data_IF_767696635251
#
_entry.id   IF_767696635251
#
_cell.length_a   1.000
_cell.length_b   1.000
_cell.length_c   1.000
_cell.angle_alpha   90.00
_cell.angle_beta   90.00
_cell.angle_gamma   90.00
#
_symmetry.space_group_name_H-M   'P 1'
#
loop_
_entity.id
_entity.type
_entity.pdbx_description
1 polymer ?
#
# COMPACT_ATOMS: atom_id res chain seq x y z
N UNK A 1 2.19 -28.44 -15.63
CA UNK A 1 2.02 -27.03 -15.62
C UNK A 1 1.15 -26.56 -14.21
N UNK A 2 1.55 -25.29 -13.77
CA UNK A 2 1.12 -25.24 -12.69
C UNK A 2 -0.33 -24.30 -13.39
N UNK A 3 -1.34 -24.39 -12.75
CA UNK A 3 -2.67 -23.70 -13.68
C UNK A 3 -2.88 -22.68 -13.20
N UNK A 4 -2.35 -22.03 -12.00
CA UNK A 4 -2.01 -20.80 -11.09
C UNK A 4 -1.33 -19.65 -12.10
N UNK A 5 -0.29 -20.14 -12.92
CA UNK A 5 0.37 -19.81 -14.08
C UNK A 5 -0.20 -19.30 -15.41
N UNK A 6 -1.25 -20.17 -15.51
CA UNK A 6 -1.88 -20.07 -17.08
C UNK A 6 -2.98 -19.35 -16.48
N UNK A 7 -3.69 -19.17 -15.74
CA UNK A 7 -4.80 -17.96 -15.08
C UNK A 7 -4.28 -16.41 -14.89
N UNK A 8 -3.01 -16.40 -14.88
CA UNK A 8 -2.17 -15.29 -14.31
C UNK A 8 -1.93 -14.60 -15.57
N UNK A 9 -1.40 -15.67 -16.51
CA UNK A 9 -1.23 -14.99 -17.94
C UNK A 9 -2.40 -14.70 -18.58
N UNK A 10 -3.18 -15.29 -18.94
CA UNK A 10 -4.80 -15.32 -19.14
C UNK A 10 -5.26 -13.90 -18.72
N UNK A 11 -5.24 -13.58 -17.32
CA UNK A 11 -5.97 -12.18 -16.93
C UNK A 11 -4.75 -11.41 -17.19
N UNK A 12 -3.49 -11.32 -17.53
CA UNK A 12 -2.56 -10.57 -17.98
C UNK A 12 -2.68 -9.85 -19.04
N UNK A 13 -3.13 -10.85 -20.29
CA UNK A 13 -3.39 -10.78 -21.58
C UNK A 13 -5.12 -9.90 -21.80
N UNK A 14 -5.82 -10.55 -20.78
CA UNK A 14 -7.11 -9.39 -20.60
C UNK A 14 -6.88 -8.02 -20.24
N UNK A 15 -5.95 -7.63 -19.47
CA UNK A 15 -5.84 -6.39 -18.96
C UNK A 15 -4.51 -5.70 -19.61
N UNK A 16 -3.57 -6.12 -20.20
CA UNK A 16 -3.28 -5.03 -20.99
C UNK A 16 -3.06 -5.19 -22.12
N UNK A 17 -3.53 -6.50 -22.89
CA UNK A 17 -3.51 -6.86 -24.11
C UNK A 17 -2.76 -7.78 -24.71
N UNK A 18 -2.77 -8.25 -25.68
CA UNK A 18 -1.50 -9.31 -26.30
C UNK A 18 -0.40 -8.70 -26.74
N UNK A 19 1.14 -9.17 -26.21
CA UNK A 19 2.36 -8.72 -26.79
C UNK A 19 2.95 -7.58 -25.49
N UNK A 20 3.84 -6.68 -25.45
CA UNK A 20 4.72 -6.17 -24.54
C UNK A 20 4.17 -4.84 -24.02
N UNK A 21 2.32 -5.14 -23.57
CA UNK A 21 2.24 -3.86 -23.03
C UNK A 21 1.66 -3.65 -22.05
N UNK A 22 1.81 -2.90 -21.02
CA UNK A 22 1.61 -2.50 -19.47
C UNK A 22 0.19 -1.57 -19.27
N UNK A 23 0.04 -2.15 -18.11
CA UNK A 23 -1.51 -1.89 -17.48
C UNK A 23 -1.26 -1.59 -15.95
N UNK A 24 -1.69 -0.46 -15.20
CA UNK A 24 -1.52 0.16 -14.51
C UNK A 24 -2.93 -0.17 -13.52
N UNK A 25 -3.84 -1.28 -13.64
CA UNK A 25 -4.90 -2.34 -12.78
C UNK A 25 -3.82 -3.24 -12.68
N UNK A 26 -3.72 -3.49 -11.16
CA UNK A 26 -3.05 -4.50 -10.48
C UNK A 26 -3.90 -5.41 -10.58
N UNK A 27 -3.42 -6.96 -10.58
CA UNK A 27 -3.81 -8.85 -10.20
C UNK A 27 -3.75 -8.81 -9.37
N UNK A 28 -4.83 -8.69 -8.27
CA UNK A 28 -4.74 -9.93 -6.93
C UNK A 28 -4.42 -11.19 -6.89
N UNK A 29 -3.77 -11.92 -6.07
CA UNK A 29 -3.24 -13.09 -6.35
C UNK A 29 -3.15 -13.17 -4.49
N UNK A 30 -4.41 -14.44 -4.28
CA UNK A 30 -4.22 -14.73 -2.73
C UNK A 30 -4.16 -15.98 -2.46
N UNK A 31 -2.96 -16.17 -1.94
CA UNK A 31 -2.44 -17.82 -1.78
C UNK A 31 -2.62 -18.59 -0.21
N UNK A 32 -3.58 -19.15 -0.03
CA UNK A 32 -3.61 -20.09 1.09
C UNK A 32 -2.45 -20.80 1.20
N UNK A 33 -2.03 -20.85 2.56
CA UNK A 33 -1.24 -22.21 2.89
C UNK A 33 -0.88 -22.03 4.39
N UNK A 34 -1.11 -23.93 4.91
CA UNK A 34 -1.07 -23.71 6.29
C UNK A 34 -0.09 -23.71 7.26
N UNK A 35 0.14 -23.72 8.06
CA UNK A 35 1.38 -23.11 9.09
C UNK A 35 2.30 -22.13 8.26
N UNK A 36 2.09 -21.12 8.12
CA UNK A 36 2.94 -19.91 7.41
C UNK A 36 2.22 -19.27 8.80
N UNK A 37 3.40 -18.48 10.05
CA UNK A 37 3.46 -17.62 11.14
C UNK A 37 2.62 -16.25 10.92
N UNK A 38 2.82 -15.85 9.43
CA UNK A 38 2.48 -14.22 9.34
C UNK A 38 2.03 -14.36 7.99
N UNK A 39 1.19 -13.28 7.66
CA UNK A 39 0.51 -12.84 6.34
C UNK A 39 1.72 -11.70 5.57
N UNK A 40 1.79 -12.50 4.19
CA UNK A 40 3.05 -11.51 3.62
C UNK A 40 1.82 -11.49 1.73
N UNK A 41 2.01 -10.08 1.97
CA UNK A 41 1.63 -9.03 0.57
C UNK A 41 3.18 -8.87 -0.41
N UNK A 42 2.54 -9.63 -1.20
CA UNK A 42 4.10 -9.01 -2.79
C UNK A 42 3.30 -8.35 -3.61
N UNK A 43 3.92 -6.86 -3.73
CA UNK A 43 3.47 -5.99 -5.04
C UNK A 43 5.43 -6.28 -5.81
N UNK A 44 4.75 -6.22 -7.13
CA UNK A 44 5.89 -6.65 -8.16
C UNK A 44 5.53 -5.22 -8.89
N UNK A 45 5.70 -3.91 -7.91
CA UNK A 45 5.71 -2.88 -8.86
C UNK A 45 5.94 -1.61 -8.12
N UNK A 46 5.67 -0.64 -8.07
CA UNK A 46 6.83 0.70 -7.57
C UNK A 46 6.20 1.06 -6.05
N UNK A 47 6.64 0.63 -5.03
CA UNK A 47 6.27 1.13 -3.83
C UNK A 47 4.88 2.51 -2.93
N UNK A 48 4.96 1.81 -1.84
CA UNK A 48 4.34 2.17 -0.66
C UNK A 48 5.60 2.12 0.55
N UNK A 49 5.06 3.36 0.89
CA UNK A 49 6.45 3.74 2.43
C UNK A 49 6.60 3.18 2.93
N UNK A 50 6.05 1.61 3.92
CA UNK A 50 6.18 0.75 4.10
C UNK A 50 6.39 -0.75 3.75
N UNK A 51 7.44 -0.53 3.08
CA UNK A 51 8.14 -2.18 2.44
C UNK A 51 9.46 -2.38 2.29
N UNK A 52 9.47 -3.19 2.47
CA UNK A 52 10.71 -3.88 2.20
C UNK A 52 11.20 -4.06 0.10
N UNK A 53 12.12 -3.27 -0.26
CA UNK A 53 12.48 -3.45 -1.85
C UNK A 53 13.53 -4.26 -1.99
N UNK A 54 12.80 -5.42 -2.90
CA UNK A 54 13.23 -6.74 -3.82
C UNK A 54 14.12 -6.69 -4.35
N UNK A 55 15.35 -6.14 -5.11
CA UNK A 55 15.96 -5.99 -5.80
C UNK A 55 16.64 -7.01 -6.48
N UNK A 56 15.52 -7.70 -7.52
CA UNK A 56 16.32 -9.40 -8.52
C UNK A 56 17.05 -8.63 -9.66
N UNK A 57 18.37 -8.32 -9.34
CA UNK A 57 19.44 -8.31 -10.52
C UNK A 57 20.36 -9.20 -10.25
N UNK A 58 20.92 -9.57 -11.64
CA UNK A 58 21.73 -10.67 -12.30
C UNK A 58 23.26 -10.36 -11.94
N UNK A 59 23.96 -11.16 -11.53
CA UNK A 59 25.25 -11.41 -10.70
C UNK A 59 26.17 -9.94 -12.03
N UNK A 60 25.86 -10.44 -12.87
CA UNK A 60 26.84 -9.23 -14.11
C UNK A 60 26.55 -8.20 -14.32
N UNK A 61 25.83 -7.69 -13.83
CA UNK A 61 25.08 -6.38 -13.84
C UNK A 61 25.25 -5.67 -12.59
N UNK A 62 26.22 -4.32 -12.86
CA UNK A 62 26.62 -3.55 -11.67
C UNK A 62 25.36 -2.46 -11.26
N UNK A 63 25.56 -3.01 -9.76
CA UNK A 63 24.04 -2.97 -9.13
C UNK A 63 23.61 -1.27 -9.07
N UNK A 64 24.81 -0.59 -9.17
CA UNK A 64 25.23 1.39 -9.12
C UNK A 64 24.12 1.62 -10.36
N UNK A 65 24.43 1.11 -11.49
CA UNK A 65 23.51 1.39 -12.46
C UNK A 65 22.25 0.93 -13.22
N UNK A 66 22.00 -0.05 -12.12
CA UNK A 66 20.57 -0.44 -12.24
C UNK A 66 19.29 0.37 -11.77
N UNK A 67 18.37 0.53 -13.18
CA UNK A 67 17.14 1.44 -12.77
C UNK A 67 16.45 1.16 -11.91
N UNK A 68 16.24 0.09 -11.06
CA UNK A 68 15.59 -0.43 -10.19
C UNK A 68 16.05 0.61 -9.04
N UNK A 69 17.36 0.61 -8.69
CA UNK A 69 18.66 0.94 -7.82
C UNK A 69 17.97 2.46 -7.99
N UNK A 70 18.24 3.24 -9.11
CA UNK A 70 18.16 4.71 -9.19
C UNK A 70 17.12 5.16 -8.92
N UNK A 71 15.80 4.61 -9.02
CA UNK A 71 14.32 4.80 -8.96
C UNK A 71 14.10 4.54 -7.45
N UNK A 72 14.86 3.40 -6.72
CA UNK A 72 14.78 3.47 -5.75
C UNK A 72 15.49 4.67 -4.47
N UNK A 73 16.60 4.81 -4.92
CA UNK A 73 17.68 6.02 -4.08
C UNK A 73 16.58 7.58 -4.15
N UNK A 74 15.44 7.46 -5.16
CA UNK A 74 14.90 8.80 -4.91
C UNK A 74 14.30 8.93 -3.83
N UNK A 75 13.67 7.61 -3.17
CA UNK A 75 12.77 7.56 -2.08
C UNK A 75 13.43 6.89 -0.80
N UNK A 76 14.54 6.25 -0.80
CA UNK A 76 15.40 6.08 0.14
C UNK A 76 17.20 5.94 -0.57
N UNK A 77 17.30 6.68 0.05
CA UNK A 77 18.57 7.65 -0.70
C UNK A 77 19.77 6.96 0.80
N UNK A 78 19.42 6.80 1.88
CA UNK A 78 19.96 5.80 2.55
C UNK A 78 20.20 4.26 2.76
N UNK A 79 19.19 3.95 1.23
CA UNK A 79 18.92 2.29 1.58
C UNK A 79 18.77 1.75 2.61
N UNK A 80 18.33 1.93 3.45
CA UNK A 80 17.83 1.49 4.28
C UNK A 80 17.02 -0.07 4.26
N UNK A 81 15.96 -0.22 3.73
CA UNK A 81 14.61 -1.06 3.16
C UNK A 81 14.90 -1.82 1.61
N UNK A 82 16.22 -1.40 1.42
CA UNK A 82 16.65 -2.36 0.42
C UNK A 82 17.65 -3.26 -0.05
N UNK A 83 17.10 -4.56 -0.29
CA UNK A 83 17.52 -6.41 -0.02
C UNK A 83 17.92 -6.10 -1.85
N UNK A 84 19.03 -6.48 -2.06
CA UNK A 84 19.31 -6.99 -3.66
C UNK A 84 19.32 -8.49 -3.27
N UNK A 85 18.76 -9.25 -4.41
CA UNK A 85 18.92 -10.61 -4.69
C UNK A 85 19.86 -10.86 -6.06
N UNK A 86 21.11 -11.42 -6.00
CA UNK A 86 21.68 -12.02 -7.38
C UNK A 86 21.80 -13.09 -7.51
N UNK A 87 21.16 -12.61 -8.73
CA UNK A 87 20.52 -13.87 -9.61
C UNK A 87 21.37 -14.21 -10.65
N UNK A 88 21.25 -15.41 -11.58
CA UNK A 88 22.07 -15.73 -12.80
C UNK A 88 23.87 -15.69 -11.81
N UNK A 89 24.36 -16.18 -11.11
CA UNK A 89 25.85 -16.34 -10.14
C UNK A 89 25.83 -17.38 -11.16
N UNK A 90 25.56 -18.27 -12.19
CA UNK A 90 26.35 -19.09 -12.49
C UNK A 90 27.20 -18.35 -14.02
N UNK A 91 26.70 -17.43 -14.48
CA UNK A 91 27.67 -16.52 -15.15
C UNK A 91 28.88 -15.63 -14.74
N UNK A 92 29.06 -15.86 -13.88
CA UNK A 92 30.19 -14.88 -13.30
C UNK A 92 31.04 -15.68 -12.23
N UNK A 93 32.04 -15.38 -13.14
CA UNK A 93 33.68 -15.85 -12.63
C UNK A 93 34.49 -15.75 -11.49
N UNK A 94 34.22 -14.25 -11.08
CA UNK A 94 35.30 -13.71 -10.33
C UNK A 94 34.96 -12.08 -9.63
N UNK A 95 35.05 -12.16 -8.64
CA UNK A 95 35.27 -10.74 -7.96
C UNK A 95 33.57 -10.73 -7.52
N UNK A 96 32.69 -11.70 -7.33
CA UNK A 96 31.25 -11.61 -6.71
C UNK A 96 31.46 -11.41 -5.44
N UNK A 97 31.95 -11.87 -4.40
CA UNK A 97 32.29 -11.95 -2.93
C UNK A 97 32.13 -10.81 -2.56
N UNK A 98 33.33 -10.16 -3.38
CA UNK A 98 33.65 -8.59 -2.84
C UNK A 98 32.69 -7.40 -3.21
N UNK A 99 31.63 -7.80 -4.24
CA UNK A 99 30.66 -7.16 -4.91
C UNK A 99 29.44 -7.28 -3.81
N UNK A 100 28.39 -8.52 -4.38
CA UNK A 100 27.61 -8.61 -2.69
C UNK A 100 27.95 -7.99 -1.38
N UNK A 101 29.25 -8.08 -0.93
CA UNK A 101 29.75 -7.14 0.19
C UNK A 101 29.75 -5.58 0.28
N UNK A 102 29.16 -5.19 -1.15
CA UNK A 102 29.38 -3.66 -1.38
C UNK A 102 30.95 -3.35 -1.14
N UNK A 103 31.79 -4.00 -1.46
CA UNK A 103 33.54 -3.84 -1.39
C UNK A 103 33.58 -3.89 -3.15
N UNK A 104 34.63 -2.59 -4.12
CA UNK A 104 34.78 -2.68 -5.05
C UNK A 104 34.03 -1.86 -5.84
N UNK A 105 34.27 -1.84 -7.52
CA UNK A 105 33.59 -1.07 -8.55
C UNK A 105 32.44 -1.66 -8.87
N UNK A 106 31.23 -0.97 -8.60
CA UNK A 106 29.80 -1.42 -9.21
C UNK A 106 29.14 -2.06 -7.84
N UNK A 107 29.85 -2.21 -6.99
CA UNK A 107 29.02 -2.65 -5.49
C UNK A 107 28.20 -1.73 -5.17
N UNK A 108 27.42 -1.93 -4.44
CA UNK A 108 26.42 -1.27 -3.10
C UNK A 108 26.61 -1.27 -1.72
N UNK A 109 26.58 -0.46 -0.61
CA UNK A 109 26.61 -0.37 0.50
C UNK A 109 25.08 -0.44 1.24
N UNK A 110 24.33 -1.69 0.94
CA UNK A 110 22.95 -2.01 1.98
C UNK A 110 23.12 -2.31 3.40
N UNK A 111 21.71 -1.75 3.80
CA UNK A 111 21.39 -2.57 5.10
C UNK A 111 20.96 -3.65 5.55
N UNK A 112 20.35 -4.31 4.28
CA UNK A 112 19.60 -4.98 4.20
C UNK A 112 20.40 -6.15 3.90
N UNK A 113 21.82 -6.16 3.10
CA UNK A 113 22.83 -6.56 2.09
C UNK A 113 22.53 -6.88 0.92
N UNK A 114 22.89 -7.99 0.38
CA UNK A 114 23.02 -8.74 -0.86
C UNK A 114 22.56 -10.15 -0.53
N UNK A 115 22.11 -10.95 -1.69
CA UNK A 115 21.87 -12.49 -1.23
C UNK A 115 21.72 -13.30 -2.80
N UNK A 116 22.78 -14.23 -2.77
CA UNK A 116 23.19 -14.80 -4.04
C UNK A 116 22.48 -15.96 -3.75
N UNK A 117 21.52 -15.86 -5.20
CA UNK A 117 20.51 -17.31 -5.41
C UNK A 117 20.85 -17.90 -6.78
N UNK A 118 20.99 -19.03 -6.49
CA UNK A 118 21.06 -20.03 -8.18
C UNK A 118 19.54 -20.53 -8.41
N UNK A 119 18.86 -19.90 -9.38
CA UNK A 119 17.94 -20.18 -9.80
C UNK A 119 17.65 -21.36 -11.43
N UNK A 120 16.30 -21.56 -11.25
CA UNK A 120 16.16 -22.68 -12.45
C UNK A 120 16.57 -22.39 -13.93
N UNK A 121 16.98 -22.52 -14.43
CA UNK A 121 17.27 -22.59 -16.07
C UNK A 121 15.96 -22.81 -17.16
N UNK A 122 15.84 -22.80 -17.71
CA UNK A 122 14.51 -22.51 -19.09
C UNK A 122 14.38 -24.17 -19.43
N UNK A 123 15.28 -24.95 -19.26
CA UNK A 123 15.71 -26.64 -19.36
C UNK A 123 15.22 -27.59 -18.37
N UNK A 124 15.93 -26.27 -16.99
CA UNK A 124 15.13 -27.54 -15.78
C UNK A 124 13.69 -27.04 -15.46
N UNK A 125 13.36 -25.38 -15.77
CA UNK A 125 12.01 -25.49 -15.38
C UNK A 125 11.27 -26.13 -16.52
N UNK A 126 11.57 -26.64 -17.94
CA UNK A 126 10.89 -27.58 -18.51
C UNK A 126 10.64 -28.71 -18.26
N UNK A 127 11.74 -29.62 -18.16
CA UNK A 127 12.00 -30.65 -16.85
C UNK A 127 11.05 -30.81 -16.37
N UNK A 128 10.50 -30.02 -15.43
CA UNK A 128 9.84 -29.92 -14.00
C UNK A 128 10.98 -29.86 -13.07
N UNK A 129 12.24 -29.66 -12.37
CA UNK A 129 13.03 -30.29 -11.51
C UNK A 129 12.17 -29.57 -10.37
N UNK A 130 12.21 -30.15 -9.38
CA UNK A 130 11.63 -30.16 -8.07
C UNK A 130 12.34 -28.88 -7.10
N UNK A 131 11.56 -28.18 -6.14
CA UNK A 131 12.09 -27.06 -5.58
C UNK A 131 13.52 -27.89 -4.63
N UNK A 132 13.11 -29.11 -4.04
CA UNK A 132 14.34 -29.52 -3.55
C UNK A 132 15.68 -30.22 -3.75
N UNK A 133 15.24 -30.52 -5.38
CA UNK A 133 16.68 -30.89 -5.95
C UNK A 133 17.36 -29.48 -6.32
N UNK A 134 16.69 -28.64 -6.55
CA UNK A 134 17.26 -27.35 -6.83
C UNK A 134 17.99 -26.63 -5.79
N UNK A 135 17.44 -27.04 -4.33
CA UNK A 135 18.41 -26.37 -3.44
C UNK A 135 19.78 -27.23 -2.95
N UNK A 136 19.10 -28.28 -3.16
CA UNK A 136 20.45 -29.22 -3.25
C UNK A 136 21.36 -28.81 -4.47
N UNK A 137 21.18 -28.43 -5.87
CA UNK A 137 22.29 -28.37 -6.55
C UNK A 137 22.55 -26.51 -6.25
N UNK A 138 21.98 -25.84 -5.75
CA UNK A 138 22.32 -24.49 -5.64
C UNK A 138 23.23 -24.42 -4.01
N UNK A 139 23.08 -25.67 -2.97
CA UNK A 139 24.49 -26.02 -2.09
C UNK A 139 25.65 -26.50 -2.87
N UNK A 140 25.43 -27.79 -4.18
CA UNK A 140 26.67 -27.83 -4.23
C UNK A 140 27.27 -27.24 -5.56
N UNK A 141 26.94 -25.82 -6.04
CA UNK A 141 27.21 -24.80 -6.62
C UNK A 141 27.95 -24.05 -5.79
N UNK A 142 27.65 -24.00 -4.46
CA UNK A 142 28.67 -22.96 -3.68
C UNK A 142 30.18 -23.77 -3.50
N UNK A 143 29.49 -24.93 -3.21
CA UNK A 143 30.98 -26.03 -2.94
C UNK A 143 31.44 -26.06 -4.05
N UNK A 144 31.42 -26.22 -5.38
CA UNK A 144 32.28 -26.47 -6.55
C UNK A 144 32.95 -24.89 -6.64
N UNK A 145 32.16 -23.78 -6.76
CA UNK A 145 32.93 -22.52 -7.42
C UNK A 145 32.98 -21.40 -5.73
N UNK A 146 34.02 -22.93 -5.30
CA UNK A 146 34.79 -21.83 -3.45
C UNK A 146 35.74 -20.87 -4.09
N UNK A 147 36.36 -20.91 -4.83
CA UNK A 147 36.81 -19.72 -5.25
C UNK A 147 36.48 -18.37 -5.67
N UNK A 148 35.15 -18.32 -6.02
CA UNK A 148 34.60 -17.00 -5.84
C UNK A 148 33.60 -16.97 -5.07
N UNK A 149 33.10 -17.28 -3.86
CA UNK A 149 32.30 -17.68 -2.94
C UNK A 149 33.05 -17.76 -1.29
N UNK A 150 34.15 -18.06 -1.72
CA UNK A 150 35.38 -18.30 -0.43
C UNK A 150 34.76 -16.91 1.06
N UNK A 151 35.19 -15.43 0.03
CA UNK A 151 35.24 -14.64 0.71
C UNK A 151 33.64 -14.00 1.10
N UNK A 152 32.63 -14.33 0.63
CA UNK A 152 30.95 -14.23 0.93
C UNK A 152 30.65 -15.12 1.83
N UNK A 153 30.50 -14.46 3.10
CA UNK A 153 29.49 -15.36 4.19
C UNK A 153 28.55 -16.03 3.99
N UNK A 154 28.18 -17.28 4.76
CA UNK A 154 27.35 -18.01 3.89
C UNK A 154 25.85 -17.16 4.72
N UNK A 155 25.77 -16.28 5.54
CA UNK A 155 24.52 -15.91 5.29
C UNK A 155 24.06 -14.77 4.04
N UNK A 156 25.00 -14.75 3.40
CA UNK A 156 24.15 -14.30 2.09
C UNK A 156 24.62 -15.11 0.48
N UNK A 157 24.35 -16.75 0.87
CA UNK A 157 24.45 -17.67 0.18
C UNK A 157 23.24 -18.49 0.22
N UNK A 158 22.66 -18.40 -1.20
CA UNK A 158 21.13 -19.62 -1.70
C UNK A 158 20.06 -19.19 -0.74
N UNK A 159 19.31 -19.43 -1.56
CA UNK A 159 17.75 -19.42 -1.26
C UNK A 159 16.96 -19.35 0.52
N UNK A 160 17.84 -20.07 1.02
CA UNK A 160 17.51 -20.46 2.64
C UNK A 160 17.59 -19.02 3.33
N UNK A 161 18.84 -18.61 2.72
CA UNK A 161 19.72 -17.44 3.52
C UNK A 161 18.78 -16.20 3.29
N UNK A 162 17.98 -16.39 2.19
CA UNK A 162 17.11 -14.83 1.92
C UNK A 162 15.53 -15.37 2.51
N UNK A 163 15.39 -16.58 2.27
CA UNK A 163 13.99 -16.96 3.53
C UNK A 163 14.15 -16.05 5.00
N UNK A 164 15.58 -16.76 5.75
CA UNK A 164 15.70 -16.79 6.91
C UNK A 164 16.31 -15.38 7.40
N UNK A 165 16.81 -14.43 6.59
CA UNK A 165 17.61 -13.34 6.59
C UNK A 165 17.28 -12.93 8.02
N UNK A 166 18.11 -12.22 9.23
CA UNK A 166 17.56 -11.81 10.26
C UNK A 166 17.11 -10.61 9.99
N UNK A 167 18.12 -9.44 9.47
CA UNK A 167 18.50 -7.93 9.07
C UNK A 167 16.82 -7.90 8.15
N UNK A 168 16.69 -8.68 7.25
CA UNK A 168 14.64 -8.74 6.29
C UNK A 168 13.93 -8.68 7.94
N UNK A 169 14.02 -9.85 8.89
CA UNK A 169 13.28 -10.16 9.87
C UNK A 169 13.24 -8.95 10.80
N UNK A 170 13.98 -8.32 11.10
CA UNK A 170 14.14 -7.41 12.04
C UNK A 170 13.96 -5.99 11.84
N UNK A 171 13.93 -5.58 10.71
CA UNK A 171 13.53 -4.28 9.73
C UNK A 171 11.73 -4.05 9.68
N UNK A 172 11.71 -6.21 9.25
CA UNK A 172 9.84 -6.17 9.17
C UNK A 172 9.21 -5.95 10.46
N UNK A 173 10.03 -6.27 11.23
CA UNK A 173 9.13 -5.89 12.98
C UNK A 173 8.92 -4.61 13.11
N UNK A 174 10.20 -3.57 13.28
CA UNK A 174 10.32 -2.20 12.64
C UNK A 174 9.41 -1.42 11.50
N UNK A 175 9.14 -1.95 11.13
CA UNK A 175 8.14 -1.48 9.85
C UNK A 175 6.75 -1.18 10.70
N UNK A 176 5.93 -0.09 10.47
CA UNK A 176 4.18 0.47 11.43
C UNK A 176 3.62 -0.77 10.60
N UNK A 177 3.38 -1.14 11.87
CA UNK A 177 2.22 -2.54 12.47
C UNK A 177 1.03 -2.08 11.30
N UNK A 178 0.30 -3.06 10.20
CA UNK A 178 -0.66 -2.66 9.73
C UNK A 178 -1.49 -2.69 10.58
N UNK A 179 -2.63 -0.93 9.74
CA UNK A 179 -3.77 -0.63 10.90
C UNK A 179 -4.29 -1.95 11.84
N UNK A 180 -4.65 -2.59 13.00
CA UNK A 180 -5.46 -4.00 13.56
C UNK A 180 -6.76 -3.35 14.03
N UNK A 181 -6.67 -1.69 13.97
CA UNK A 181 -7.82 -1.13 14.87
C UNK A 181 -8.46 -0.23 14.03
N UNK A 182 -9.61 -0.30 13.90
CA UNK A 182 -10.68 0.89 13.13
C UNK A 182 -10.04 2.37 14.51
N UNK A 183 -9.83 2.29 15.46
CA UNK A 183 -9.46 3.63 15.77
C UNK A 183 -7.96 3.99 15.57
N UNK A 184 -7.26 2.76 14.81
CA UNK A 184 -6.08 3.25 14.31
C UNK A 184 -6.07 3.78 12.91
N UNK A 185 -6.68 3.61 12.20
CA UNK A 185 -7.23 3.58 10.67
C UNK A 185 -7.93 4.84 11.11
N UNK A 186 -8.91 5.51 12.32
CA UNK A 186 -9.47 6.72 12.52
C UNK A 186 -8.46 7.87 12.42
N UNK A 187 -7.37 7.40 13.28
CA UNK A 187 -6.37 8.55 14.05
C UNK A 187 -5.42 8.68 12.52
N UNK A 188 -4.90 7.90 11.47
CA UNK A 188 -4.52 8.10 10.71
C UNK A 188 -4.99 8.99 9.83
N UNK A 189 -6.57 8.93 9.22
CA UNK A 189 -7.02 9.26 8.28
C UNK A 189 -7.49 11.03 9.02
N UNK A 190 -7.43 10.83 10.22
CA UNK A 190 -7.53 12.46 10.70
C UNK A 190 -6.62 13.15 10.76
N UNK A 191 -5.26 12.47 10.90
CA UNK A 191 -3.86 13.06 10.65
C UNK A 191 -3.77 13.24 8.94
N UNK A 192 -4.36 12.67 7.87
CA UNK A 192 -4.10 12.94 6.66
C UNK A 192 -4.96 14.51 6.36
N UNK A 193 -6.34 14.22 7.28
CA UNK A 193 -6.91 15.54 7.09
C UNK A 193 -6.61 16.38 7.47
N UNK A 194 -6.08 16.55 8.72
CA UNK A 194 -4.91 17.89 8.99
C UNK A 194 -4.16 18.05 8.43
N UNK A 195 -3.14 17.35 7.83
CA UNK A 195 -2.06 17.61 7.55
C UNK A 195 -2.35 18.55 5.62
N UNK A 196 -4.00 17.84 4.60
CA UNK A 196 -4.47 18.39 4.06
C UNK A 196 -5.35 20.43 4.23
N UNK A 197 -5.71 20.59 5.56
CA UNK A 197 -6.51 21.14 6.11
C UNK A 197 -5.23 22.27 6.53
N UNK A 198 -4.00 22.16 7.16
CA UNK A 198 -2.52 22.74 7.09
C UNK A 198 -2.13 23.12 5.98
N UNK A 199 -2.07 22.22 4.69
CA UNK A 199 -1.49 22.79 3.47
C UNK A 199 -2.51 23.67 2.99
N UNK A 200 -3.86 23.72 3.12
CA UNK A 200 -4.99 24.30 2.52
C UNK A 200 -4.84 25.67 3.40
N UNK A 201 -4.31 25.75 4.78
CA UNK A 201 -4.09 26.90 5.76
C UNK A 201 -2.46 27.81 4.96
N UNK A 202 -1.77 26.75 4.64
CA UNK A 202 -0.59 27.46 4.09
C UNK A 202 -0.52 28.47 3.25
N UNK A 203 -1.51 27.64 2.02
CA UNK A 203 -1.99 28.30 0.66
C UNK A 203 -2.86 29.48 1.36
N UNK A 204 -3.72 29.32 2.59
CA UNK A 204 -4.81 30.53 2.31
C UNK A 204 -4.02 31.63 3.76
N UNK A 205 -2.51 31.19 4.34
CA UNK A 205 -2.11 32.13 5.06
C UNK A 205 -1.37 33.12 4.23
N UNK A 206 -1.52 33.20 3.43
CA UNK A 206 -1.10 34.32 2.40
C UNK A 206 -2.19 35.47 2.00
N UNK A 207 -3.06 35.11 2.46
CA UNK A 207 -4.69 35.82 2.36
C UNK A 207 -5.50 36.13 2.84
N UNK A 208 -5.31 35.61 4.35
CA UNK A 208 -6.46 35.51 5.01
C UNK A 208 -5.69 36.36 6.91
N UNK A 209 -6.94 37.31 6.69
CA UNK A 209 -7.09 38.44 8.30
C UNK A 209 -6.91 37.60 9.63
N UNK A 210 -6.28 38.13 10.30
CA UNK A 210 -6.31 38.00 11.96
C UNK A 210 -7.68 37.16 12.70
N UNK A 211 -8.25 37.50 12.09
CA UNK A 211 -10.12 37.53 13.05
C UNK A 211 -10.16 35.87 12.48
N UNK A 212 -10.18 35.51 11.94
CA UNK A 212 -10.13 33.81 11.45
C UNK A 212 -9.53 32.82 11.99
N UNK A 213 -8.30 33.37 12.38
CA UNK A 213 -7.03 32.86 13.58
C UNK A 213 -7.61 32.43 15.10
N UNK A 214 -8.22 34.01 15.54
CA UNK A 214 -8.65 33.56 16.62
C UNK A 214 -10.25 32.97 16.45
N UNK A 215 -11.23 32.51 15.56
CA UNK A 215 -11.98 31.61 16.02
C UNK A 215 -11.43 30.13 15.31
N UNK A 216 -11.02 29.78 15.19
CA UNK A 216 -10.14 28.42 14.92
C UNK A 216 -9.26 28.37 15.84
N UNK A 217 -8.64 29.13 16.61
CA UNK A 217 -7.93 28.46 18.33
C UNK A 217 -9.27 28.61 19.04
N UNK A 218 -10.23 28.86 19.45
CA UNK A 218 -11.69 29.38 20.26
C UNK A 218 -12.00 27.71 20.07
N UNK A 219 -12.09 27.08 18.99
CA UNK A 219 -12.86 26.12 18.58
C UNK A 219 -11.81 24.81 18.96
N UNK A 220 -10.80 24.99 18.96
CA UNK A 220 -9.91 23.85 19.30
C UNK A 220 -9.88 23.81 21.10
N UNK A 221 -9.58 25.20 21.37
CA UNK A 221 -9.39 25.33 22.88
C UNK A 221 -11.18 24.64 23.40
N UNK A 222 -11.79 24.64 23.00
CA UNK A 222 -13.26 24.38 24.15
C UNK A 222 -14.02 22.81 23.71
N UNK A 223 -13.01 21.81 22.99
CA UNK A 223 -13.32 20.16 22.91
C UNK A 223 -12.77 19.78 24.69
N UNK A 224 -12.41 20.51 25.14
CA UNK A 224 -12.00 20.03 27.04
C UNK A 224 -13.06 21.04 27.91
N UNK A 225 -14.16 20.53 28.12
CA UNK A 225 -15.02 20.76 28.88
C UNK A 225 -16.33 21.45 28.59
N UNK A 226 -17.10 20.34 29.23
CA UNK A 226 -18.74 20.83 29.52
C UNK A 226 -19.82 21.31 28.41
N UNK A 227 -21.01 20.29 28.52
CA UNK A 227 -22.03 20.61 27.63
C UNK A 227 -22.37 21.95 27.57
N UNK A 228 -22.39 22.68 26.38
CA UNK A 228 -22.94 23.78 26.01
C UNK A 228 -24.62 23.53 24.93
N UNK A 229 -25.23 24.17 25.36
CA UNK A 229 -26.81 24.32 25.58
C UNK A 229 -27.03 24.80 23.82
N UNK A 230 -27.94 24.10 23.30
CA UNK A 230 -28.13 24.19 21.89
C UNK A 230 -28.82 25.81 21.77
N UNK A 231 -29.07 26.54 22.61
CA UNK A 231 -29.88 27.90 23.10
C UNK A 231 -29.40 29.12 22.29
N UNK A 232 -28.05 28.99 22.11
CA UNK A 232 -27.31 30.17 21.76
C UNK A 232 -27.48 30.52 20.20
N UNK A 233 -27.70 29.59 19.32
CA UNK A 233 -27.78 29.62 17.84
C UNK A 233 -29.16 30.27 17.34
N UNK A 234 -30.02 30.54 17.78
CA UNK A 234 -31.09 31.54 17.44
C UNK A 234 -30.96 32.91 17.82
N UNK A 235 -30.21 33.65 16.92
CA UNK A 235 -30.69 35.05 16.70
C UNK A 235 -29.41 35.53 15.21
N UNK A 236 -29.54 35.00 14.33
CA UNK A 236 -28.67 36.02 13.42
C UNK A 236 -30.06 35.86 11.76
N UNK A 237 -30.59 37.29 12.49
CA UNK A 237 -31.61 38.15 11.59
C UNK A 237 -31.64 37.70 9.92
N UNK A 238 -32.00 37.89 8.99
CA UNK A 238 -32.41 37.47 7.79
C UNK A 238 -32.56 39.04 7.42
N UNK A 239 -32.02 39.85 8.14
CA UNK A 239 -32.55 41.25 7.49
C UNK A 239 -31.18 41.86 7.10
N UNK A 240 -29.93 41.71 6.43
CA UNK A 240 -28.77 42.44 5.98
C UNK A 240 -28.79 42.27 4.27
N UNK A 241 -29.37 43.36 3.92
CA UNK A 241 -29.13 44.18 2.97
C UNK A 241 -27.72 44.82 2.47
N UNK A 242 -27.26 44.32 1.36
CA UNK A 242 -26.75 44.97 0.60
C UNK A 242 -25.13 46.15 1.03
N UNK A 243 -24.32 45.13 1.60
CA UNK A 243 -22.47 45.78 1.86
C UNK A 243 -21.73 44.41 2.49
N UNK A 244 -21.55 43.47 1.82
CA UNK A 244 -20.69 42.54 1.96
C UNK A 244 -19.81 42.90 0.78
N UNK A 245 -18.88 42.69 1.05
CA UNK A 245 -17.48 42.69 0.08
C UNK A 245 -17.49 41.60 -0.82
N UNK A 246 -17.56 40.91 -2.26
CA UNK A 246 -17.57 39.93 -3.36
C UNK A 246 -17.38 39.05 -3.15
N UNK A 247 -15.60 38.86 -2.28
CA UNK A 247 -14.82 37.69 -2.03
C UNK A 247 -15.96 36.99 -1.19
N UNK A 248 -16.29 37.38 -0.04
CA UNK A 248 -17.14 37.09 1.30
C UNK A 248 -18.36 36.35 0.71
N UNK A 249 -18.72 36.91 -0.37
CA UNK A 249 -19.83 35.88 -1.17
C UNK A 249 -19.96 34.58 -1.27
N UNK A 250 -18.83 34.66 -2.09
CA UNK A 250 -18.40 33.09 -2.48
C UNK A 250 -17.97 32.44 -1.49
N UNK A 251 -17.35 32.93 -0.67
CA UNK A 251 -17.07 31.84 0.71
C UNK A 251 -18.18 31.23 1.38
N UNK A 252 -19.45 32.43 1.39
CA UNK A 252 -20.73 32.26 1.82
C UNK A 252 -21.40 31.45 1.54
N UNK A 253 -21.68 31.35 0.12
CA UNK A 253 -22.03 30.41 -0.85
C UNK A 253 -21.50 29.13 -1.09
N UNK A 254 -20.09 29.01 -0.67
CA UNK A 254 -19.50 27.49 -0.38
C UNK A 254 -19.74 26.57 1.14
N UNK A 255 -19.70 28.01 1.99
CA UNK A 255 -20.17 27.60 3.30
C UNK A 255 -21.60 26.89 3.20
N UNK A 256 -22.38 27.30 2.91
CA UNK A 256 -23.73 26.62 2.88
C UNK A 256 -24.29 25.83 2.27
N UNK A 257 -23.41 25.74 0.63
CA UNK A 257 -23.64 24.23 -0.13
C UNK A 257 -22.47 23.52 0.42
N UNK A 258 -21.75 23.14 1.53
CA UNK A 258 -21.03 22.73 2.44
C UNK A 258 -21.96 21.88 3.24
N UNK A 259 -22.72 22.95 3.99
CA UNK A 259 -23.60 22.87 5.27
C UNK A 259 -25.05 21.88 4.70
N UNK A 260 -25.33 22.35 3.87
CA UNK A 260 -26.46 21.61 2.47
C UNK A 260 -26.02 20.32 2.75
N UNK A 261 -24.86 20.36 2.28
CA UNK A 261 -24.05 18.64 1.71
C UNK A 261 -23.90 17.84 3.05
N UNK A 262 -23.73 18.64 3.99
CA UNK A 262 -23.66 17.74 4.88
C UNK A 262 -25.04 16.96 5.51
N UNK A 263 -25.89 18.03 5.30
CA UNK A 263 -27.36 17.89 6.11
C UNK A 263 -28.28 16.67 4.89
N UNK A 264 -27.99 16.68 3.98
CA UNK A 264 -27.95 15.98 2.79
C UNK A 264 -27.48 14.37 3.11
N UNK A 265 -26.03 14.53 3.06
CA UNK A 265 -25.26 13.00 3.74
C UNK A 265 -25.87 12.20 4.63
N UNK A 266 -25.64 13.34 5.64
CA UNK A 266 -26.87 12.48 6.75
C UNK A 266 -28.07 11.98 7.08
N UNK A 267 -29.13 12.59 6.23
CA UNK A 267 -30.47 11.93 6.09
C UNK A 267 -30.22 11.00 5.04
N UNK A 268 -29.38 11.00 4.25
CA UNK A 268 -29.15 9.68 3.08
C UNK A 268 -28.73 8.46 3.87
N UNK A 269 -27.97 8.58 4.66
CA UNK A 269 -27.38 7.10 5.56
C UNK A 269 -27.41 7.20 6.95
N UNK A 270 -28.67 8.22 7.62
CA UNK A 270 -29.01 7.36 8.72
C UNK A 270 -29.18 6.07 9.16
N UNK A 271 -29.97 5.55 8.08
CA UNK A 271 -30.81 4.39 8.41
C UNK A 271 -29.85 2.86 8.17
N UNK A 272 -28.59 2.56 8.86
CA UNK A 272 -27.89 1.88 9.02
C UNK A 272 -28.25 0.65 10.10
N UNK A 273 -28.74 1.74 11.01
CA UNK A 273 -29.55 0.64 12.42
C UNK A 273 -30.92 0.12 12.60
N UNK A 274 -31.82 0.75 10.97
CA UNK A 274 -32.83 0.35 10.57
C UNK A 274 -33.53 -1.06 10.91
N UNK A 275 -34.42 -1.79 11.27
CA UNK A 275 -34.82 -3.00 10.96
C UNK A 275 -34.71 -3.25 9.51
N UNK A 276 -35.52 -2.61 8.73
CA UNK A 276 -35.16 -2.30 7.12
C UNK A 276 -33.79 -2.93 6.48
N UNK A 277 -33.11 -2.09 7.12
CA UNK A 277 -31.46 -2.37 6.36
C UNK A 277 -31.05 -3.66 6.92
N UNK A 278 -30.98 -4.66 8.29
CA UNK A 278 -30.96 -5.53 8.77
C UNK A 278 -31.24 -6.65 7.43
N UNK A 279 -32.81 -6.67 7.16
CA UNK A 279 -33.00 -7.61 6.12
C UNK A 279 -32.33 -7.28 4.76
N UNK A 280 -32.01 -6.17 4.52
CA UNK A 280 -31.22 -5.97 3.36
C UNK A 280 -30.26 -6.96 3.60
N UNK A 281 -29.38 -6.87 4.65
CA UNK A 281 -28.27 -7.26 4.85
C UNK A 281 -27.97 -8.88 4.94
N UNK A 282 -28.88 -9.31 5.26
CA UNK A 282 -29.39 -10.83 5.63
C UNK A 282 -29.54 -11.19 3.94
N UNK A 283 -30.31 -10.54 3.52
CA UNK A 283 -31.02 -10.75 1.97
C UNK A 283 -29.74 -11.08 0.71
N UNK A 284 -28.69 -10.17 1.32
CA UNK A 284 -27.34 -10.25 0.50
C UNK A 284 -26.60 -11.05 0.78
N UNK A 285 -26.56 -11.66 2.25
CA UNK A 285 -25.41 -12.82 3.01
C UNK A 285 -26.29 -13.82 1.87
N UNK A 286 -27.71 -14.16 1.83
CA UNK A 286 -28.50 -15.63 1.44
C UNK A 286 -27.61 -15.79 0.00
N UNK A 287 -27.44 -14.44 -0.70
CA UNK A 287 -27.62 -14.29 -2.19
C UNK A 287 -25.71 -15.16 -2.32
N UNK A 288 -25.48 -14.42 -1.87
CA UNK A 288 -24.00 -14.58 -1.96
C UNK A 288 -23.11 -15.67 -1.06
N UNK A 289 -24.48 -16.90 -1.11
CA UNK A 289 -23.95 -17.97 -0.44
C UNK A 289 -23.52 -18.74 -1.36
N UNK A 290 -23.19 -18.65 -2.65
CA UNK A 290 -22.63 -19.63 -3.51
C UNK A 290 -21.46 -19.79 -3.58
N UNK A 291 -20.62 -19.31 -2.96
CA UNK A 291 -19.07 -19.17 -3.33
C UNK A 291 -18.40 -18.80 -2.01
N UNK A 292 -18.81 -19.24 -0.99
CA UNK A 292 -18.10 -19.02 0.32
C UNK A 292 -18.57 -19.94 1.55
N UNK A 293 -16.87 -20.53 2.11
CA UNK A 293 -16.71 -21.20 3.33
C UNK A 293 -17.90 -21.09 4.66
N UNK A 294 -18.45 -21.83 5.44
CA UNK A 294 -19.37 -21.70 6.77
C UNK A 294 -18.86 -20.54 7.81
N UNK A 295 -19.53 -19.61 7.83
CA UNK A 295 -18.96 -18.55 9.03
C UNK A 295 -17.96 -17.56 8.88
N UNK A 296 -17.79 -17.41 7.64
CA UNK A 296 -17.29 -15.89 7.04
C UNK A 296 -18.16 -15.23 5.88
N UNK A 297 -18.36 -13.90 6.59
CA UNK A 297 -19.00 -13.22 5.46
C UNK A 297 -18.06 -12.78 4.18
N UNK A 298 -18.22 -12.63 2.91
CA UNK A 298 -17.30 -12.22 1.44
C UNK A 298 -17.46 -10.89 1.56
N UNK A 299 -15.71 -10.27 1.10
CA UNK A 299 -16.26 -8.70 1.04
C UNK A 299 -16.98 -8.45 -0.10
N UNK A 300 -17.32 -9.18 -0.82
CA UNK A 300 -18.38 -9.29 -2.17
C UNK A 300 -19.81 -8.62 -1.66
N UNK A 301 -20.03 -8.95 0.15
CA UNK A 301 -21.11 -8.39 0.50
C UNK A 301 -20.80 -6.79 0.94
N UNK A 302 -20.35 -6.18 1.67
CA UNK A 302 -20.01 -5.19 2.02
C UNK A 302 -19.58 -4.34 0.08
N UNK A 303 -18.69 -4.69 -0.73
CA UNK A 303 -18.95 -4.03 -2.21
C UNK A 303 -20.67 -3.65 -2.28
N UNK A 304 -21.16 -4.68 -2.20
CA UNK A 304 -22.65 -4.74 -3.01
C UNK A 304 -23.26 -3.61 -2.01
N UNK A 305 -23.60 -3.78 -0.86
CA UNK A 305 -23.89 -3.19 -0.06
C UNK A 305 -23.13 -1.38 -0.01
N UNK A 306 -22.26 -1.21 0.10
CA UNK A 306 -21.63 0.30 -0.86
C UNK A 306 -22.45 0.61 -2.10
N UNK A 307 -22.29 -0.29 -3.18
CA UNK A 307 -23.08 0.19 -4.54
C UNK A 307 -24.00 0.77 -4.10
N UNK A 308 -25.51 -0.44 -3.50
CA UNK A 308 -26.79 0.22 -3.15
C UNK A 308 -26.84 1.76 -2.56
N UNK A 309 -25.50 1.74 -1.59
CA UNK A 309 -25.80 2.96 -0.80
C UNK A 309 -25.23 4.63 -1.60
N UNK A 310 -24.52 3.66 -2.75
CA UNK A 310 -23.98 4.93 -3.05
C UNK A 310 -25.30 5.34 -4.56
N UNK A 311 -26.06 4.41 -4.89
CA UNK A 311 -27.26 4.77 -5.69
C UNK A 311 -28.23 5.58 -4.75
N UNK A 312 -28.18 5.66 -4.27
CA UNK A 312 -29.38 6.59 -2.82
C UNK A 312 -28.89 7.92 -2.57
N UNK A 313 -27.30 8.11 -2.95
CA UNK A 313 -27.02 9.58 -3.15
C UNK A 313 -27.68 10.29 -4.09
N UNK A 314 -28.31 11.72 -4.02
CA UNK A 314 -28.98 12.66 -4.69
C UNK A 314 -27.73 12.55 -6.13
N UNK A 315 -28.20 12.84 -7.21
CA UNK A 315 -27.67 13.17 -8.65
C UNK A 315 -26.74 14.44 -8.56
N UNK A 316 -26.96 15.09 -7.51
CA UNK A 316 -26.01 16.27 -7.44
C UNK A 316 -24.94 15.99 -6.86
N UNK A 317 -24.66 14.87 -6.50
CA UNK A 317 -23.33 14.07 -5.67
C UNK A 317 -22.53 14.16 -6.64
N UNK A 318 -23.11 13.30 -8.01
CA UNK A 318 -22.19 12.34 -8.85
C UNK A 318 -21.52 13.47 -9.87
N UNK A 319 -21.61 14.97 -9.90
CA UNK A 319 -20.59 15.76 -11.10
C UNK A 319 -19.93 16.72 -10.13
N UNK A 320 -18.81 15.87 -9.02
CA UNK A 320 -17.88 16.85 -8.80
C UNK A 320 -16.55 15.62 -9.26
#
# INVERSE_FOLDING_TARGET
>A
MNEISIAVTRLTNQIAGEGTNASSTPIYLTVYKRNIPYDLTLIDLPEPQTAIVLHVIPASVDFTTSESMKLAKEFDSQCLRQLIVASKIDKYDKGIAEKLLGIGPGAMELKLGCVAVLNRNQDEIDQNISFEEMKRREAEFFIKHHEAFQHLPDEFKGIDQLKTNPRKKNELKNMPIAMTSEQDCWIKFQSIINTFRESIRAKVNEDYDVLTRINMINLSSQASSEVVDSRILFKIDDTATDSIPCDDRLAYHIYRFQRKFQDELTKSFSNFSSMGYYKLILQVIDDATGVSLPNFPSYRIIERLFHQELQRLPLILVLL
#
